data_IF_795136654165
#
_entry.id   IF_795136654165
#
_cell.length_a   1.000
_cell.length_b   1.000
_cell.length_c   1.000
_cell.angle_alpha   90.00
_cell.angle_beta   90.00
_cell.angle_gamma   90.00
#
_symmetry.space_group_name_H-M   'P 1'
#
loop_
_entity.id
_entity.type
_entity.pdbx_description
1 polymer ?
#
# COMPACT_ATOMS: atom_id res chain seq x y z
N UNK A 1 -8.55 8.55 -15.26
CA UNK A 1 -9.59 9.02 -15.41
C UNK A 1 -9.76 10.12 -16.78
N UNK A 2 -9.03 10.78 -16.75
CA UNK A 2 -8.83 12.38 -17.41
C UNK A 2 -8.96 11.56 -19.20
N UNK A 3 -8.70 10.35 -19.81
CA UNK A 3 -9.19 10.02 -20.92
C UNK A 3 -10.41 9.86 -21.09
N UNK A 4 -11.61 9.14 -20.19
CA UNK A 4 -13.08 9.41 -20.35
C UNK A 4 -13.45 10.54 -20.72
N UNK A 5 -13.14 12.14 -20.01
CA UNK A 5 -13.67 13.36 -19.52
C UNK A 5 -13.35 14.04 -21.00
N UNK A 6 -12.08 13.84 -21.93
CA UNK A 6 -11.82 15.08 -23.12
C UNK A 6 -13.16 14.24 -23.86
N UNK A 7 -13.39 13.10 -24.09
CA UNK A 7 -14.52 13.10 -25.32
C UNK A 7 -15.64 13.26 -24.85
N UNK A 8 -16.18 13.21 -23.72
CA UNK A 8 -17.85 13.99 -23.08
C UNK A 8 -17.81 15.33 -22.98
N UNK A 9 -16.47 15.70 -23.39
CA UNK A 9 -16.38 17.25 -22.75
C UNK A 9 -16.29 17.70 -24.24
N UNK A 10 -16.17 17.08 -25.05
CA UNK A 10 -16.04 17.55 -26.32
C UNK A 10 -17.43 16.92 -27.28
N UNK A 11 -18.22 16.35 -26.87
CA UNK A 11 -19.91 15.61 -27.13
C UNK A 11 -20.39 17.28 -26.36
N UNK A 12 -20.27 17.42 -25.63
CA UNK A 12 -21.41 18.81 -24.78
C UNK A 12 -20.93 20.09 -25.31
N UNK A 13 -19.74 20.41 -25.88
CA UNK A 13 -19.01 21.32 -26.77
C UNK A 13 -19.67 21.08 -28.56
N UNK A 14 -20.17 20.10 -28.98
CA UNK A 14 -20.50 19.97 -30.18
C UNK A 14 -22.34 20.26 -30.03
N UNK A 15 -22.76 19.77 -29.04
CA UNK A 15 -23.83 19.53 -28.77
C UNK A 15 -24.75 21.32 -28.65
N UNK A 16 -23.69 22.01 -27.96
CA UNK A 16 -23.75 23.70 -27.86
C UNK A 16 -23.71 24.65 -28.64
N UNK A 17 -22.68 24.30 -29.75
CA UNK A 17 -22.71 25.51 -31.03
C UNK A 17 -24.11 25.58 -31.39
N UNK A 18 -25.17 24.86 -31.77
CA UNK A 18 -26.67 24.77 -32.39
C UNK A 18 -27.49 26.00 -31.13
N UNK A 19 -26.94 25.91 -30.11
CA UNK A 19 -27.66 27.23 -28.82
C UNK A 19 -27.35 28.55 -29.11
N UNK A 20 -28.65 29.35 -28.50
CA UNK A 20 -28.73 31.00 -28.83
C UNK A 20 -27.32 31.18 -27.49
N UNK A 21 -26.47 32.62 -28.01
CA UNK A 21 -25.36 33.16 -27.31
C UNK A 21 -25.36 33.25 -25.94
N UNK A 22 -26.40 33.22 -25.53
CA UNK A 22 -26.72 33.18 -23.87
C UNK A 22 -26.58 31.73 -23.31
N UNK A 23 -26.84 30.68 -23.76
CA UNK A 23 -26.32 29.32 -23.94
C UNK A 23 -25.18 28.71 -23.94
N UNK A 24 -24.80 29.59 -25.07
CA UNK A 24 -23.00 29.65 -25.02
C UNK A 24 -22.14 29.83 -24.06
N UNK A 25 -22.57 31.55 -23.62
CA UNK A 25 -21.69 31.54 -22.57
C UNK A 25 -21.63 31.28 -21.68
N UNK A 26 -22.51 30.32 -20.86
CA UNK A 26 -23.17 29.81 -19.98
C UNK A 26 -22.02 28.47 -19.64
N UNK A 27 -22.14 27.99 -21.21
CA UNK A 27 -21.44 26.43 -21.18
C UNK A 27 -19.83 26.75 -21.23
N UNK A 28 -19.38 27.53 -22.00
CA UNK A 28 -17.99 28.11 -21.56
C UNK A 28 -17.64 28.44 -20.08
N UNK A 29 -18.60 29.37 -19.36
CA UNK A 29 -18.26 29.63 -17.96
C UNK A 29 -18.10 28.25 -17.21
N UNK A 30 -19.20 27.71 -17.21
CA UNK A 30 -19.45 26.30 -16.80
C UNK A 30 -18.00 25.68 -16.99
N UNK A 31 -17.69 25.47 -18.08
CA UNK A 31 -16.43 24.41 -18.66
C UNK A 31 -15.05 25.11 -18.43
N UNK A 32 -15.14 26.39 -18.11
CA UNK A 32 -13.45 26.86 -17.50
C UNK A 32 -13.45 26.56 -15.72
N UNK A 33 -14.84 27.06 -15.15
CA UNK A 33 -14.64 26.14 -13.57
C UNK A 33 -14.74 25.11 -13.65
N UNK A 34 -15.30 23.86 -14.34
CA UNK A 34 -14.72 22.15 -14.33
C UNK A 34 -13.49 22.23 -14.11
N UNK A 35 -13.04 22.63 -15.44
CA UNK A 35 -11.49 22.69 -15.95
C UNK A 35 -10.49 23.27 -14.51
N UNK A 36 -11.24 24.22 -13.94
CA UNK A 36 -9.92 24.62 -12.76
C UNK A 36 -9.98 23.80 -11.05
N UNK A 37 -11.41 23.32 -11.55
CA UNK A 37 -11.99 22.53 -10.42
C UNK A 37 -10.97 20.91 -10.43
N UNK A 38 -10.94 20.50 -11.85
CA UNK A 38 -10.17 19.73 -12.22
C UNK A 38 -8.46 19.96 -11.68
N UNK A 39 -8.06 20.79 -11.98
CA UNK A 39 -6.50 21.14 -12.11
C UNK A 39 -6.29 21.15 -10.52
N UNK A 40 -6.99 21.87 -9.80
CA UNK A 40 -7.20 21.94 -8.37
C UNK A 40 -6.66 20.80 -7.80
N UNK A 41 -7.44 20.02 -7.97
CA UNK A 41 -7.62 18.13 -7.61
C UNK A 41 -6.54 17.58 -7.72
N UNK A 42 -5.92 17.82 -9.26
CA UNK A 42 -4.75 17.42 -9.53
C UNK A 42 -3.54 17.77 -9.36
N UNK A 43 -3.35 19.32 -8.53
CA UNK A 43 -2.86 19.83 -7.96
C UNK A 43 -2.68 19.21 -6.76
N UNK A 44 -3.69 19.39 -5.79
CA UNK A 44 -3.27 18.35 -4.45
C UNK A 44 -3.30 17.58 -4.99
N UNK A 45 -3.52 16.00 -5.33
CA UNK A 45 -3.29 14.73 -5.44
C UNK A 45 -1.67 14.53 -5.60
N UNK A 46 -0.67 15.34 -7.14
CA UNK A 46 0.74 16.19 -7.21
C UNK A 46 1.34 16.43 -5.74
N UNK A 47 0.57 17.09 -4.96
CA UNK A 47 0.93 17.30 -4.06
C UNK A 47 1.48 16.63 -2.47
N UNK A 48 0.33 16.03 -2.66
CA UNK A 48 0.38 14.78 -1.71
C UNK A 48 1.32 13.50 -2.07
N UNK A 49 1.45 13.31 -3.18
CA UNK A 49 2.10 12.24 -3.77
C UNK A 49 3.86 12.85 -3.22
N UNK A 50 4.14 14.14 -3.29
CA UNK A 50 5.41 14.32 -3.36
C UNK A 50 5.59 14.29 -1.60
N UNK A 51 4.44 15.27 -0.79
CA UNK A 51 4.49 14.69 0.13
C UNK A 51 4.87 13.00 1.36
N UNK A 52 4.04 12.03 -0.05
CA UNK A 52 4.31 10.55 0.86
C UNK A 52 5.53 9.93 0.25
N UNK A 53 5.94 10.47 -0.97
CA UNK A 53 7.05 10.43 -1.58
C UNK A 53 8.33 10.45 -0.48
N UNK A 54 8.40 11.57 0.08
CA UNK A 54 9.11 12.22 0.79
C UNK A 54 9.12 11.48 2.23
N UNK A 55 7.97 11.12 2.86
CA UNK A 55 7.36 10.46 4.19
C UNK A 55 8.89 9.99 4.92
N UNK A 56 9.24 9.76 5.94
CA UNK A 56 10.49 9.24 6.78
C UNK A 56 9.94 7.81 6.02
N UNK A 57 8.93 6.98 6.55
CA UNK A 57 8.38 5.51 6.99
C UNK A 57 8.52 4.89 5.37
N UNK A 58 8.56 6.38 3.99
CA UNK A 58 8.77 5.77 2.88
C UNK A 58 10.11 5.78 2.16
N UNK A 59 10.91 6.63 2.85
CA UNK A 59 12.24 6.95 2.15
C UNK A 59 13.14 5.51 3.27
N UNK A 60 12.68 5.15 4.21
CA UNK A 60 13.15 4.09 5.46
C UNK A 60 12.84 2.81 4.56
N UNK A 61 11.63 2.84 3.84
CA UNK A 61 11.03 1.53 3.02
C UNK A 61 12.17 0.68 2.08
N UNK A 62 12.30 2.25 1.11
CA UNK A 62 13.39 1.95 0.09
C UNK A 62 14.83 1.32 0.42
N UNK A 63 15.32 1.72 1.73
CA UNK A 63 16.53 1.53 2.43
C UNK A 63 17.01 0.04 2.73
N UNK A 64 15.73 -0.27 2.95
CA UNK A 64 15.22 -1.61 4.12
C UNK A 64 15.16 -2.45 2.73
N UNK A 65 13.96 -2.75 1.70
CA UNK A 65 14.06 -3.33 0.07
C UNK A 65 15.98 -3.68 -0.50
N UNK A 66 16.60 -2.58 -0.36
CA UNK A 66 18.03 -2.26 -0.81
C UNK A 66 18.89 -3.47 -0.20
N UNK A 67 18.71 -3.72 1.43
CA UNK A 67 19.48 -4.99 2.24
C UNK A 67 19.05 -6.12 1.94
N UNK A 68 17.76 -6.30 1.63
CA UNK A 68 17.04 -7.68 1.62
C UNK A 68 17.75 -8.85 0.37
N UNK A 69 17.35 -9.91 0.47
CA UNK A 69 17.66 -10.40 -1.06
C UNK A 69 16.71 -10.84 -1.61
N UNK A 70 16.90 -11.04 -2.40
CA UNK A 70 16.09 -11.15 -3.69
C UNK A 70 15.04 -12.52 -3.96
N UNK A 71 14.12 -12.89 -4.58
CA UNK A 71 13.73 -13.81 -4.77
C UNK A 71 13.34 -14.79 -3.66
N UNK A 72 12.79 -13.93 -2.26
CA UNK A 72 12.43 -14.39 -0.67
C UNK A 72 10.73 -14.29 -0.57
N UNK A 73 10.54 -14.75 0.55
CA UNK A 73 9.04 -14.50 0.53
C UNK A 73 8.57 -13.61 1.53
N UNK A 74 7.90 -12.37 1.44
CA UNK A 74 7.78 -11.56 2.93
C UNK A 74 5.90 -11.75 3.22
N UNK A 75 5.87 -11.68 4.31
CA UNK A 75 4.93 -11.62 4.91
C UNK A 75 5.13 -9.70 5.81
N UNK A 76 3.86 -9.30 5.11
CA UNK A 76 3.83 -7.63 5.52
C UNK A 76 2.68 -7.98 6.83
N UNK A 77 3.17 -7.04 8.38
CA UNK A 77 2.11 -6.66 9.22
C UNK A 77 2.54 -5.73 9.71
N UNK A 78 1.13 -4.65 10.00
CA UNK A 78 1.24 -3.08 10.14
C UNK A 78 -0.15 -3.37 11.79
N UNK A 79 0.52 -2.33 12.23
CA UNK A 79 0.22 -1.89 13.43
C UNK A 79 -1.73 -1.43 12.83
N UNK A 80 -2.19 -1.52 13.37
CA UNK A 80 -3.97 -0.73 12.97
C UNK A 80 -3.92 0.16 13.03
N UNK A 81 -3.59 1.33 13.97
CA UNK A 81 -3.81 2.46 14.39
C UNK A 81 -2.63 3.53 14.05
N UNK A 82 -1.35 2.93 13.30
CA UNK A 82 -0.62 3.52 12.83
C UNK A 82 -0.64 4.91 11.66
N UNK A 83 -0.68 6.13 11.97
CA UNK A 83 -1.18 6.92 11.27
C UNK A 83 -0.38 6.91 9.51
N UNK A 84 -0.83 6.92 8.95
CA UNK A 84 -0.56 7.48 7.54
C UNK A 84 0.28 8.57 7.41
N UNK A 85 1.46 8.43 6.35
CA UNK A 85 1.93 9.67 5.61
C UNK A 85 1.62 11.18 6.35
N UNK A 86 -0.02 10.83 6.62
CA UNK A 86 -0.47 12.27 6.93
C UNK A 86 -1.24 12.86 5.50
N UNK A 87 -0.80 12.30 4.47
CA UNK A 87 -1.06 12.72 3.11
C UNK A 87 -2.53 12.00 2.43
N UNK A 88 -2.88 10.94 3.06
CA UNK A 88 -3.73 10.58 2.65
C UNK A 88 -4.43 10.30 3.69
N UNK A 89 -6.05 10.17 3.84
CA UNK A 89 -7.17 9.65 4.91
C UNK A 89 -7.09 8.11 5.28
N UNK A 90 -6.12 7.58 4.73
CA UNK A 90 -6.47 6.07 4.69
C UNK A 90 -4.84 5.48 5.87
N UNK A 91 -5.38 5.20 7.15
CA UNK A 91 -4.09 4.03 7.66
C UNK A 91 -3.22 2.95 6.94
N UNK A 92 -4.22 2.51 5.79
CA UNK A 92 -3.57 1.51 4.92
C UNK A 92 -2.57 1.93 4.08
N UNK A 93 -2.32 2.79 4.34
CA UNK A 93 -1.29 3.88 2.67
C UNK A 93 0.33 2.39 2.53
N UNK A 94 0.62 2.26 3.53
CA UNK A 94 1.73 1.37 3.69
C UNK A 94 1.26 0.00 3.82
N UNK A 95 0.07 -0.60 3.78
CA UNK A 95 -0.31 -2.05 3.12
C UNK A 95 0.29 -2.97 2.15
N UNK A 96 0.24 -1.95 1.08
CA UNK A 96 1.05 -2.67 0.06
C UNK A 96 1.93 -2.43 -0.51
N UNK A 97 2.71 -2.01 0.71
CA UNK A 97 4.31 -1.73 0.71
C UNK A 97 5.16 -2.68 0.24
N UNK A 98 4.95 -4.03 0.81
CA UNK A 98 5.45 -5.16 0.48
C UNK A 98 5.50 -5.78 -0.99
N UNK A 99 4.75 -5.15 -1.44
CA UNK A 99 4.51 -5.63 -3.16
C UNK A 99 5.63 -4.60 -3.94
N UNK A 100 6.11 -3.68 -3.17
CA UNK A 100 7.33 -3.12 -4.04
C UNK A 100 8.59 -3.72 -4.03
N UNK A 101 8.71 -4.70 -3.12
CA UNK A 101 9.34 -5.69 -2.78
C UNK A 101 9.49 -6.95 -3.57
N UNK A 102 8.02 -7.36 -4.23
CA UNK A 102 7.66 -8.23 -5.43
C UNK A 102 8.12 -7.70 -6.52
N UNK A 103 8.50 -5.89 -7.03
CA UNK A 103 9.21 -5.55 -8.11
C UNK A 103 10.29 -5.59 -8.11
N UNK A 104 10.71 -4.93 -7.19
CA UNK A 104 11.99 -4.46 -7.04
C UNK A 104 13.63 -5.95 -7.05
N UNK A 105 12.77 -7.02 -6.45
CA UNK A 105 13.62 -8.54 -5.42
C UNK A 105 13.03 -9.32 -6.36
N UNK A 106 11.76 -9.47 -7.58
CA UNK A 106 11.50 -10.50 -7.89
C UNK A 106 11.18 -11.61 -6.78
N UNK A 107 10.27 -10.68 -5.72
CA UNK A 107 10.52 -11.84 -4.47
C UNK A 107 9.05 -11.54 -4.67
N UNK A 108 8.10 -13.00 -3.30
CA UNK A 108 6.92 -12.87 -3.18
C UNK A 108 6.27 -12.06 -2.06
N UNK A 109 5.10 -11.21 -1.87
CA UNK A 109 4.72 -10.88 -1.04
C UNK A 109 3.30 -11.31 -0.89
N UNK A 110 2.85 -11.90 0.57
CA UNK A 110 1.48 -12.15 0.97
C UNK A 110 0.00 -11.64 0.21
N UNK A 111 0.17 -10.70 0.96
CA UNK A 111 -0.40 -9.29 0.32
C UNK A 111 -0.76 -8.84 -0.96
N UNK A 112 -0.98 -9.95 -1.57
CA UNK A 112 -1.34 -8.70 -2.95
C UNK A 112 -2.57 -9.09 -3.59
N UNK A 113 -2.93 -8.62 -4.80
CA UNK A 113 -3.93 -8.33 -5.21
C UNK A 113 -4.84 -9.76 -6.12
N UNK A 114 -4.19 -10.78 -6.26
CA UNK A 114 -4.17 -11.96 -6.47
C UNK A 114 -5.29 -12.88 -5.72
N UNK A 115 -5.47 -12.27 -4.05
CA UNK A 115 -6.25 -12.49 -2.78
C UNK A 115 -7.05 -12.12 -3.33
N UNK A 116 -7.81 -11.32 -3.74
CA UNK A 116 -8.93 -10.43 -3.81
C UNK A 116 -9.74 -10.75 -4.73
N UNK A 117 -11.64 -11.23 -4.30
CA UNK A 117 -12.56 -11.61 -5.76
C UNK A 117 -12.70 -10.17 -6.07
N UNK A 118 -12.65 -9.59 -7.15
CA UNK A 118 -12.68 -10.24 -8.41
C UNK A 118 -11.61 -10.43 -9.62
N UNK A 119 -10.26 -11.08 -9.12
CA UNK A 119 -9.13 -10.36 -10.04
C UNK A 119 -9.01 -11.57 -11.28
N UNK A 120 -8.78 -11.44 -12.34
CA UNK A 120 -8.80 -12.18 -13.16
C UNK A 120 -7.62 -13.42 -12.79
N UNK A 121 -6.19 -12.83 -12.47
CA UNK A 121 -5.22 -13.34 -11.71
C UNK A 121 -5.67 -14.11 -10.78
N UNK A 122 -5.34 -15.27 -10.37
CA UNK A 122 -5.80 -15.29 -8.92
C UNK A 122 -4.48 -16.87 -8.81
N UNK A 123 -4.44 -16.66 -7.35
CA UNK A 123 -3.57 -18.53 -6.50
C UNK A 123 -4.73 -19.47 -7.31
N UNK A 124 -3.35 -19.84 -7.43
CA UNK A 124 -3.68 -21.51 -7.58
C UNK A 124 -3.97 -22.39 -6.06
N UNK A 125 -5.60 -22.88 -5.90
CA UNK A 125 -5.84 -23.49 -4.80
C UNK A 125 -4.80 -24.42 -3.65
N UNK A 126 -4.07 -24.62 -4.34
CA UNK A 126 -2.52 -25.19 -3.42
C UNK A 126 -1.57 -24.46 -3.01
N UNK A 127 -1.56 -23.13 -3.44
CA UNK A 127 -0.22 -21.69 -3.51
C UNK A 127 -1.23 -21.51 -2.57
N UNK A 128 -2.78 -20.75 -2.17
CA UNK A 128 -2.92 -20.02 -1.05
C UNK A 128 -2.20 -20.01 0.09
N UNK A 129 -1.57 -18.50 0.11
CA UNK A 129 -0.92 -18.36 1.75
C UNK A 129 -1.37 -18.93 2.87
N UNK A 130 -0.33 -18.68 3.80
CA UNK A 130 -1.11 -19.49 5.41
C UNK A 130 -1.55 -18.82 5.58
N UNK A 131 -1.50 -17.40 5.80
CA UNK A 131 -1.69 -16.28 6.74
C UNK A 131 -3.19 -15.69 5.69
N UNK A 132 -3.25 -16.06 4.88
CA UNK A 132 -4.28 -15.63 4.17
C UNK A 132 -5.47 -15.40 4.60
N UNK A 133 -6.03 -14.48 4.72
CA UNK A 133 -7.50 -13.68 5.15
C UNK A 133 -7.19 -13.76 6.84
N UNK A 134 -6.32 -13.94 7.38
CA UNK A 134 -6.15 -14.03 8.76
C UNK A 134 -5.85 -11.90 9.39
N UNK A 135 -5.74 -11.80 10.26
CA UNK A 135 -5.21 -10.63 10.94
C UNK A 135 -4.04 -10.34 10.55
N UNK A 136 -3.59 -9.42 10.21
CA UNK A 136 -2.32 -8.55 10.06
C UNK A 136 -1.61 -7.57 10.67
N UNK A 137 -2.70 -7.37 12.04
CA UNK A 137 -2.21 -6.45 12.76
C UNK A 137 -0.95 -6.98 13.91
N UNK A 138 -0.27 -5.98 14.51
CA UNK A 138 0.56 -6.28 15.20
C UNK A 138 -0.05 -6.08 16.79
N UNK A 139 -0.27 -7.19 16.77
CA UNK A 139 -0.83 -7.21 18.42
C UNK A 139 -0.16 -8.85 19.23
N UNK A 140 -0.48 -8.77 20.08
CA UNK A 140 -0.04 -9.82 20.83
C UNK A 140 -0.74 -11.05 20.58
N UNK A 141 -1.90 -11.33 20.66
CA UNK A 141 -2.76 -12.50 20.10
C UNK A 141 -1.89 -13.23 19.01
N UNK A 142 -1.85 -11.83 17.90
CA UNK A 142 -1.78 -12.20 16.29
C UNK A 142 -0.35 -12.62 16.26
N UNK A 143 0.38 -11.98 17.21
CA UNK A 143 2.11 -12.16 16.92
C UNK A 143 2.62 -13.42 17.79
N UNK A 144 1.49 -14.06 18.73
CA UNK A 144 2.13 -15.39 20.06
C UNK A 144 1.33 -16.66 19.45
N UNK A 145 0.17 -16.45 18.34
CA UNK A 145 -0.83 -17.65 18.31
C UNK A 145 -1.22 -18.04 17.00
N UNK A 146 -1.42 -16.86 15.93
CA UNK A 146 -2.72 -16.67 15.03
C UNK A 146 -0.91 -16.47 13.92
N UNK A 147 -0.18 -15.81 13.97
CA UNK A 147 0.44 -16.16 12.18
C UNK A 147 1.17 -17.23 12.07
N UNK A 148 1.51 -17.91 11.05
CA UNK A 148 2.40 -18.60 10.76
C UNK A 148 3.41 -18.19 9.92
N UNK A 149 4.42 -18.05 10.33
CA UNK A 149 5.98 -17.36 9.59
C UNK A 149 6.93 -18.73 9.03
N UNK A 150 6.47 -19.74 9.05
CA UNK A 150 7.34 -20.90 8.55
C UNK A 150 7.29 -21.02 7.12
N UNK A 151 6.16 -20.54 6.47
CA UNK A 151 6.17 -20.24 5.11
C UNK A 151 7.15 -19.09 4.46
N UNK A 152 7.43 -18.35 5.25
CA UNK A 152 7.99 -17.10 4.81
C UNK A 152 9.69 -16.89 5.60
N UNK A 153 10.66 -16.24 4.74
CA UNK A 153 11.83 -15.86 4.92
C UNK A 153 11.87 -14.20 5.21
N UNK A 154 11.05 -13.62 5.26
CA UNK A 154 10.98 -12.25 6.19
C UNK A 154 9.79 -11.79 6.40
N UNK A 155 9.81 -11.28 8.35
CA UNK A 155 8.58 -10.58 8.00
C UNK A 155 8.72 -8.96 8.25
N UNK A 156 8.21 -8.22 7.29
CA UNK A 156 8.15 -6.79 7.27
C UNK A 156 7.18 -6.21 8.63
N UNK A 157 7.41 -5.68 9.25
CA UNK A 157 6.55 -4.75 9.89
C UNK A 157 6.51 -3.05 10.26
N UNK A 158 5.17 -2.18 10.02
CA UNK A 158 5.75 -1.00 10.26
C UNK A 158 5.09 -0.85 11.84
N UNK A 159 5.71 -0.32 12.70
CA UNK A 159 4.90 -0.40 14.31
C UNK A 159 6.04 0.72 14.92
N UNK A 160 5.62 1.48 15.90
CA UNK A 160 6.25 1.91 17.18
C UNK A 160 6.50 1.16 17.95
N UNK A 161 6.44 -0.03 17.94
CA UNK A 161 6.70 -1.14 19.26
C UNK A 161 7.92 -1.54 19.21
N UNK A 162 8.52 -1.66 20.30
CA UNK A 162 10.34 -2.25 20.52
C UNK A 162 10.37 -2.83 20.03
N UNK A 163 11.23 -2.97 18.90
CA UNK A 163 12.21 -4.62 18.19
C UNK A 163 12.13 -5.64 19.08
N UNK A 164 12.74 -5.43 20.71
CA UNK A 164 12.58 -6.59 22.01
C UNK A 164 11.18 -7.09 22.62
N UNK A 165 10.25 -6.31 22.37
CA UNK A 165 9.28 -6.73 22.81
C UNK A 165 8.20 -7.67 21.48
N UNK A 166 8.51 -6.81 20.23
CA UNK A 166 8.08 -7.87 19.32
C UNK A 166 9.37 -9.15 19.03
N UNK A 167 10.03 -9.59 19.57
CA UNK A 167 11.01 -10.34 19.61
C UNK A 167 10.69 -11.25 20.16
N UNK A 168 9.83 -11.03 21.81
CA UNK A 168 9.79 -11.79 22.73
C UNK A 168 8.52 -12.30 22.14
N UNK A 169 7.62 -12.00 21.67
CA UNK A 169 6.20 -12.61 20.98
C UNK A 169 6.16 -13.32 20.09
N UNK A 170 7.24 -12.79 19.24
CA UNK A 170 7.87 -14.28 18.04
C UNK A 170 8.53 -15.37 18.71
N UNK A 171 9.03 -15.30 20.02
CA UNK A 171 9.91 -16.51 20.47
C UNK A 171 8.71 -17.24 21.33
N UNK A 172 7.52 -17.02 21.34
CA UNK A 172 6.51 -17.23 22.14
C UNK A 172 5.49 -18.42 21.48
N UNK A 173 5.73 -17.86 19.60
CA UNK A 173 5.17 -18.25 18.25
C UNK A 173 5.58 -19.82 18.16
N UNK A 174 5.44 -20.56 18.47
CA UNK A 174 6.25 -22.03 17.98
C UNK A 174 6.52 -22.01 16.39
N UNK A 175 5.83 -21.22 15.49
CA UNK A 175 5.91 -21.22 14.46
C UNK A 175 6.77 -19.93 13.97
N UNK A 176 7.17 -19.33 14.95
CA UNK A 176 7.93 -18.21 14.55
C UNK A 176 9.38 -17.54 15.28
N UNK A 177 9.63 -18.60 15.78
CA UNK A 177 10.79 -18.81 17.40
C UNK A 177 11.88 -18.37 16.29
N UNK A 178 12.37 -18.72 14.94
CA UNK A 178 13.48 -19.21 14.37
C UNK A 178 13.73 -17.22 13.99
N UNK A 179 12.69 -16.65 13.46
CA UNK A 179 13.01 -15.32 12.92
C UNK A 179 13.57 -14.59 13.99
N UNK A 180 14.80 -14.11 13.60
CA UNK A 180 15.42 -12.76 14.66
C UNK A 180 15.63 -11.50 13.56
N UNK A 181 15.68 -10.23 14.58
CA UNK A 181 15.56 -9.23 13.80
C UNK A 181 16.88 -9.08 13.25
N UNK A 182 16.62 -8.93 12.00
CA UNK A 182 17.69 -8.44 10.92
C UNK A 182 17.56 -7.05 10.34
N UNK A 183 16.90 -6.03 10.46
CA UNK A 183 16.85 -4.63 9.72
C UNK A 183 15.85 -4.17 11.02
N UNK A 184 16.40 -3.00 11.70
CA UNK A 184 15.47 -2.03 12.38
C UNK A 184 15.84 -0.63 11.76
N UNK A 185 14.63 0.63 11.26
CA UNK A 185 14.84 1.63 11.53
C UNK A 185 14.19 2.25 12.47
N UNK A 186 13.72 3.89 12.18
CA UNK A 186 12.47 4.15 13.04
C UNK A 186 11.09 3.71 12.54
N UNK A 187 10.68 3.16 11.73
CA UNK A 187 9.39 3.28 11.28
C UNK A 187 8.88 1.86 10.96
N UNK A 188 10.13 1.12 10.60
CA UNK A 188 10.25 -0.54 10.20
C UNK A 188 11.61 -1.55 10.86
N UNK A 189 10.28 -2.54 10.97
CA UNK A 189 11.32 -3.59 11.69
C UNK A 189 11.14 -4.66 10.05
N UNK A 190 12.18 -5.44 10.34
CA UNK A 190 12.18 -6.69 9.35
C UNK A 190 13.13 -7.96 10.16
N UNK A 191 12.14 -8.84 10.13
CA UNK A 191 12.74 -10.15 10.97
C UNK A 191 13.05 -11.26 9.95
N UNK A 192 13.51 -12.13 9.97
CA UNK A 192 14.59 -12.70 8.68
C UNK A 192 14.59 -14.40 9.53
N UNK A 193 13.82 -15.51 8.77
CA UNK A 193 14.28 -16.69 9.41
C UNK A 193 16.02 -17.11 9.04
N UNK A 194 16.67 -17.08 10.13
CA UNK A 194 17.82 -18.08 9.57
C UNK A 194 18.26 -18.96 9.83
#
# INVERSE_FOLDING_TARGET
FAIFFIPFYYLIWQKSSNLSYLYQSISQVSSLIFILCISALMFKVWNNNIKFNHAPATLEFISIIDKMQAGKRILSLFEPHLRGSGTLTSDLEYLYFANWYQVEKQGWADFNFAAFHPQIVRFKANKIPANYGKNRGIDVDNLTQNIRCTDYDYLLMRTHENAQTIQNYLNQNPYCQNFKLHIQTSEWLVFSNK
#
